data_IF_684203032387
#
_entry.id   IF_684203032387
#
_cell.length_a   1.000
_cell.length_b   1.000
_cell.length_c   1.000
_cell.angle_alpha   90.00
_cell.angle_beta   90.00
_cell.angle_gamma   90.00
#
_symmetry.space_group_name_H-M   'P 1'
#
loop_
_entity.id
_entity.type
_entity.pdbx_description
1 polymer ?
#
# COMPACT_ATOMS: atom_id res chain seq x y z
N UNK A 1 -9.37 26.68 -14.98
CA UNK A 1 -8.07 27.64 -14.61
C UNK A 1 -7.75 28.30 -16.09
N UNK A 2 -7.31 27.19 -17.03
CA UNK A 2 -6.77 27.94 -18.22
C UNK A 2 -7.55 29.38 -18.98
N UNK A 3 -9.10 28.74 -19.24
CA UNK A 3 -10.21 29.32 -19.91
C UNK A 3 -9.66 30.89 -19.54
N UNK A 4 -9.71 31.18 -17.55
CA UNK A 4 -10.03 32.17 -17.09
C UNK A 4 -8.52 33.28 -16.28
N UNK A 5 -7.63 32.44 -17.22
CA UNK A 5 -6.38 32.53 -17.48
C UNK A 5 -5.84 33.36 -15.75
N UNK A 6 -6.73 32.13 -14.94
CA UNK A 6 -6.23 32.16 -12.93
C UNK A 6 -4.35 31.39 -13.04
N UNK A 7 -3.90 32.00 -12.42
CA UNK A 7 -2.62 32.38 -11.64
C UNK A 7 -2.57 31.35 -10.72
N UNK A 8 -2.17 29.48 -11.36
CA UNK A 8 -2.25 28.21 -10.18
C UNK A 8 -1.05 27.93 -9.93
N UNK A 9 -1.11 27.83 -8.90
CA UNK A 9 0.36 26.70 -8.37
C UNK A 9 0.08 25.16 -7.78
N UNK A 10 0.37 24.10 -7.81
CA UNK A 10 -0.12 22.90 -8.08
C UNK A 10 0.83 22.69 -6.47
N UNK A 11 -0.01 21.98 -5.05
CA UNK A 11 0.99 21.27 -4.33
C UNK A 11 1.94 20.42 -4.57
N UNK A 12 1.47 19.39 -5.58
CA UNK A 12 2.04 18.46 -5.51
C UNK A 12 3.42 18.68 -6.52
N UNK A 13 3.21 19.61 -6.91
CA UNK A 13 4.82 20.27 -8.37
C UNK A 13 5.46 21.23 -7.30
N UNK A 14 5.26 21.35 -6.25
CA UNK A 14 6.08 22.15 -5.36
C UNK A 14 7.60 21.19 -4.96
N UNK A 15 8.71 21.28 -5.73
CA UNK A 15 9.69 20.34 -5.64
C UNK A 15 10.94 21.46 -5.06
N UNK A 16 11.65 20.69 -4.04
CA UNK A 16 13.18 21.52 -3.72
C UNK A 16 14.37 20.50 -4.50
N UNK A 17 15.12 21.09 -4.19
CA UNK A 17 17.05 21.09 -4.80
C UNK A 17 16.93 19.22 -4.97
N UNK A 18 16.74 18.85 -4.25
CA UNK A 18 16.87 17.75 -3.40
C UNK A 18 15.86 16.24 -3.94
N UNK A 19 14.76 17.38 -4.63
CA UNK A 19 13.58 16.19 -6.09
C UNK A 19 12.45 15.69 -4.33
N UNK A 20 12.73 16.32 -3.38
CA UNK A 20 11.61 16.26 -2.47
C UNK A 20 10.56 16.86 -2.56
N UNK A 21 9.39 16.43 -2.24
CA UNK A 21 7.84 16.98 -2.64
C UNK A 21 7.50 17.47 -1.18
N UNK A 22 8.19 18.63 -0.53
CA UNK A 22 7.78 18.53 1.26
C UNK A 22 6.05 18.89 1.19
N UNK A 23 5.41 19.48 0.00
CA UNK A 23 3.69 19.71 0.05
C UNK A 23 2.60 18.31 0.73
N UNK A 24 3.41 17.72 -0.43
CA UNK A 24 2.90 15.93 -0.78
C UNK A 24 3.47 15.00 0.41
N UNK A 25 4.29 15.27 0.91
CA UNK A 25 4.91 14.28 2.19
C UNK A 25 4.01 14.28 3.03
N UNK A 26 3.46 15.04 3.87
CA UNK A 26 2.58 14.74 4.83
C UNK A 26 1.52 14.00 4.93
N UNK A 27 1.02 14.24 3.40
CA UNK A 27 -0.48 13.27 2.81
C UNK A 27 0.08 12.15 2.73
N UNK A 28 1.12 11.75 2.07
CA UNK A 28 1.67 10.71 1.94
C UNK A 28 1.56 9.91 3.62
N UNK A 29 2.61 10.62 4.51
CA UNK A 29 2.35 9.77 5.55
C UNK A 29 1.46 9.30 6.16
N UNK A 30 0.03 10.38 6.07
CA UNK A 30 -1.39 9.92 6.79
C UNK A 30 -1.93 8.48 6.25
N UNK A 31 -2.04 8.95 4.69
CA UNK A 31 -2.40 8.14 3.67
C UNK A 31 -1.33 6.59 4.01
N UNK A 32 -0.47 6.45 4.60
CA UNK A 32 0.51 5.42 4.40
C UNK A 32 0.13 4.58 5.69
N UNK A 33 -0.31 5.68 6.82
CA UNK A 33 -0.99 5.04 8.21
C UNK A 33 -2.02 4.85 8.12
N UNK A 34 -3.20 5.47 7.49
CA UNK A 34 -4.64 5.56 7.51
C UNK A 34 -4.69 4.11 7.01
N UNK A 35 -4.25 3.33 5.42
CA UNK A 35 -3.85 1.98 4.46
C UNK A 35 -3.63 1.13 5.43
N UNK A 36 -3.48 0.82 6.42
CA UNK A 36 -3.25 -0.30 7.14
C UNK A 36 -4.16 -0.22 8.05
N UNK A 37 -4.64 1.02 9.09
CA UNK A 37 -5.34 1.04 9.87
C UNK A 37 -7.20 0.37 9.26
N UNK A 38 -7.18 1.04 7.97
CA UNK A 38 -8.25 0.88 7.29
C UNK A 38 -8.19 -0.76 6.77
N UNK A 39 -7.19 -1.22 6.24
CA UNK A 39 -6.70 -2.82 6.46
C UNK A 39 -6.94 -3.76 6.76
N UNK A 40 -6.47 -3.27 8.66
CA UNK A 40 -7.00 -4.09 9.31
C UNK A 40 -8.52 -3.99 9.81
N UNK A 41 -9.13 -3.52 9.53
CA UNK A 41 -10.61 -2.91 10.09
C UNK A 41 -11.04 -3.34 8.67
N UNK A 42 -10.70 -3.92 7.79
CA UNK A 42 -11.79 -4.47 6.95
C UNK A 42 -11.20 -6.20 6.56
N UNK A 43 -9.94 -6.40 7.15
CA UNK A 43 -9.63 -8.24 7.36
C UNK A 43 -10.73 -8.59 8.69
N UNK A 44 -11.57 -7.82 9.62
CA UNK A 44 -12.62 -8.23 10.13
C UNK A 44 -13.78 -8.90 9.39
N UNK A 45 -14.57 -9.59 9.74
CA UNK A 45 -15.18 -10.59 9.30
C UNK A 45 -17.28 -9.93 8.84
N UNK A 46 -17.07 -8.96 9.95
CA UNK A 46 -17.81 -8.23 9.61
C UNK A 46 -18.34 -7.07 8.61
N UNK A 47 -16.39 -7.03 8.42
CA UNK A 47 -16.30 -5.83 7.23
C UNK A 47 -16.13 -6.76 6.19
N UNK A 48 -16.75 -8.25 5.71
CA UNK A 48 -16.49 -9.03 4.42
C UNK A 48 -15.06 -9.55 4.36
N UNK A 49 -13.54 -9.21 5.06
CA UNK A 49 -12.66 -9.70 5.31
C UNK A 49 -12.44 -11.23 5.99
N UNK A 50 -11.59 -11.76 6.01
CA UNK A 50 -11.02 -13.13 6.20
C UNK A 50 -11.23 -13.15 7.85
N UNK A 51 -11.15 -12.40 8.86
CA UNK A 51 -11.57 -12.38 10.00
C UNK A 51 -10.47 -12.53 11.01
N UNK A 52 -9.08 -12.05 10.26
CA UNK A 52 -7.65 -12.23 11.26
C UNK A 52 -7.52 -11.26 12.52
N UNK A 53 -6.86 -11.03 12.77
CA UNK A 53 -6.07 -10.21 13.78
C UNK A 53 -5.08 -10.10 13.11
N UNK A 54 -4.00 -8.78 13.06
CA UNK A 54 -2.69 -8.67 12.62
C UNK A 54 -1.61 -8.85 13.25
N UNK A 55 -1.97 -8.88 14.73
CA UNK A 55 -1.17 -9.55 15.65
C UNK A 55 -1.15 -10.95 15.59
N UNK A 56 -2.17 -11.54 15.55
CA UNK A 56 -2.42 -12.77 16.02
C UNK A 56 -3.10 -12.70 17.90
N UNK A 57 -2.27 -14.08 18.28
CA UNK A 57 -1.97 -13.65 19.91
C UNK A 57 -1.35 -14.93 20.09
N UNK A 58 -0.69 -15.19 21.51
CA UNK A 58 0.53 -16.19 21.73
C UNK A 58 -0.66 -18.14 21.25
N UNK A 59 0.12 -18.55 20.37
CA UNK A 59 -0.32 -19.90 19.94
C UNK A 59 -1.42 -19.75 18.71
N UNK A 60 -1.41 -18.34 17.59
CA UNK A 60 -1.89 -18.31 16.82
C UNK A 60 -1.31 -17.55 15.65
N UNK A 61 -0.96 -17.35 14.55
CA UNK A 61 0.17 -17.01 13.76
C UNK A 61 -0.50 -15.16 13.72
N UNK A 62 0.59 -14.93 13.33
CA UNK A 62 0.03 -13.09 12.92
C UNK A 62 0.10 -13.23 11.52
N UNK A 63 -0.78 -12.29 11.26
CA UNK A 63 -0.84 -12.21 10.05
C UNK A 63 -0.19 -11.63 8.95
N UNK A 64 0.19 -11.71 7.59
CA UNK A 64 0.73 -11.06 6.62
C UNK A 64 0.30 -10.08 5.88
N UNK A 65 1.44 -8.94 5.84
CA UNK A 65 1.28 -7.49 5.60
C UNK A 65 1.97 -7.21 4.43
N UNK A 66 1.66 -7.31 2.72
CA UNK A 66 2.63 -7.16 2.06
C UNK A 66 2.44 -5.29 1.49
N UNK A 67 3.97 -4.82 1.37
CA UNK A 67 3.56 -3.41 0.85
C UNK A 67 4.67 -3.78 -0.22
N UNK A 68 3.93 -2.64 -1.27
CA UNK A 68 4.94 -2.49 -2.77
C UNK A 68 5.11 -1.00 -2.62
N UNK A 69 6.59 -0.77 -2.44
CA UNK A 69 6.82 0.61 -2.52
C UNK A 69 7.20 1.51 -1.28
N UNK A 70 8.61 1.19 -1.07
CA UNK A 70 9.26 1.38 0.26
C UNK A 70 9.35 3.26 0.63
N UNK A 71 8.94 3.99 -0.15
CA UNK A 71 8.70 5.61 0.08
C UNK A 71 8.20 6.06 1.28
N UNK A 72 8.38 7.31 1.60
CA UNK A 72 7.27 7.68 2.30
C UNK A 72 5.67 6.87 2.92
N UNK A 73 4.92 6.67 2.07
CA UNK A 73 3.35 6.13 2.10
C UNK A 73 3.88 4.64 2.49
N UNK A 74 4.68 3.71 2.25
CA UNK A 74 4.78 2.58 2.24
C UNK A 74 5.64 2.19 4.12
N UNK A 75 6.78 3.56 4.26
CA UNK A 75 7.21 3.38 5.21
C UNK A 75 6.69 3.46 6.38
N UNK A 76 5.44 4.57 6.40
CA UNK A 76 4.48 4.99 7.52
C UNK A 76 3.64 4.24 7.31
N UNK A 77 2.70 2.98 6.02
CA UNK A 77 2.64 1.43 6.97
C UNK A 77 2.88 0.69 7.15
N UNK A 78 4.48 0.23 7.02
CA UNK A 78 5.10 -0.75 8.12
C UNK A 78 5.09 -0.43 9.20
N UNK A 79 5.37 0.74 9.35
CA UNK A 79 5.28 1.38 10.88
C UNK A 79 4.10 1.22 11.75
N UNK A 80 3.09 1.11 11.01
CA UNK A 80 1.96 0.76 11.56
C UNK A 80 1.70 -0.56 11.83
N UNK A 81 2.04 -1.41 10.89
CA UNK A 81 1.89 -3.11 10.93
C UNK A 81 2.50 -3.60 11.64
N UNK A 82 3.97 -3.15 11.53
CA UNK A 82 4.79 -3.78 12.83
C UNK A 82 4.05 -3.43 14.13
N UNK A 83 3.46 -2.27 14.50
CA UNK A 83 3.30 -1.64 15.40
C UNK A 83 2.30 -2.62 16.04
N UNK A 84 1.42 -2.61 15.08
CA UNK A 84 0.07 -3.95 15.24
C UNK A 84 0.54 -5.25 15.16
N UNK A 85 2.19 -5.56 15.23
CA UNK A 85 2.34 -7.21 15.53
C UNK A 85 2.42 -7.84 13.99
N UNK A 86 2.01 -7.28 13.09
CA UNK A 86 2.07 -8.43 11.85
C UNK A 86 3.00 -8.44 11.20
N UNK A 87 3.48 -9.58 10.16
CA UNK A 87 4.38 -9.81 9.34
C UNK A 87 4.60 -8.71 8.23
N UNK A 88 5.66 -8.06 8.35
CA UNK A 88 5.58 -7.19 7.43
C UNK A 88 6.85 -6.84 6.24
N UNK A 89 6.39 -7.64 4.64
CA UNK A 89 7.09 -7.37 3.83
C UNK A 89 6.96 -6.39 2.72
N UNK A 90 8.12 -5.18 2.58
CA UNK A 90 8.28 -4.38 1.76
C UNK A 90 9.05 -4.72 0.65
N UNK A 91 8.64 -4.60 -0.41
CA UNK A 91 9.32 -4.79 -2.24
C UNK A 91 9.22 -3.20 -2.51
N UNK A 92 10.74 -2.85 -2.94
CA UNK A 92 11.44 -1.53 -3.88
C UNK A 92 12.45 -1.98 -5.00
N UNK A 93 12.23 -0.73 -6.03
CA UNK A 93 13.09 -1.37 -7.04
C UNK A 93 14.92 -1.07 -6.26
N UNK A 94 14.59 0.05 -5.42
CA UNK A 94 15.78 1.06 -5.18
C UNK A 94 15.98 -0.15 -4.11
N UNK A 95 17.34 -0.29 -3.94
CA UNK A 95 18.66 -1.16 -3.17
C UNK A 95 18.93 -0.45 -1.71
N UNK A 96 19.47 0.84 -2.33
CA UNK A 96 19.70 1.68 -1.10
C UNK A 96 18.38 2.14 -0.32
N UNK A 97 17.08 2.39 -0.77
CA UNK A 97 16.20 2.21 0.12
C UNK A 97 15.43 1.19 1.38
N UNK A 98 15.70 0.17 0.43
CA UNK A 98 15.16 -1.31 1.15
C UNK A 98 16.21 -1.56 2.21
N UNK A 99 17.86 -1.08 2.15
CA UNK A 99 19.08 -0.98 2.89
C UNK A 99 18.10 0.10 4.34
N UNK A 100 18.00 1.47 3.95
CA UNK A 100 17.51 2.34 5.18
C UNK A 100 16.04 1.91 5.67
N UNK A 101 15.83 0.83 4.82
CA UNK A 101 14.13 0.04 6.02
C UNK A 101 14.52 -0.91 6.66
N UNK A 102 15.85 -1.45 6.48
CA UNK A 102 16.39 -2.30 7.14
C UNK A 102 17.26 -1.53 8.04
N UNK A 103 17.56 -0.61 8.00
CA UNK A 103 18.14 -0.32 9.09
C UNK A 103 17.06 0.66 10.23
N UNK A 104 16.14 0.85 9.48
CA UNK A 104 15.27 1.18 10.44
C UNK A 104 14.12 0.22 11.34
N UNK A 105 14.27 -0.35 10.88
CA UNK A 105 13.47 -1.69 11.22
C UNK A 105 13.95 -3.01 11.89
N UNK A 106 15.28 -3.06 11.24
CA UNK A 106 15.90 -4.21 11.56
C UNK A 106 15.09 -5.69 10.90
N UNK A 107 14.84 -6.62 11.93
CA UNK A 107 14.53 -7.72 11.63
C UNK A 107 12.92 -7.94 11.71
N UNK A 108 12.12 -6.65 12.25
CA UNK A 108 10.52 -6.84 12.13
C UNK A 108 10.40 -6.51 10.53
N UNK A 109 10.90 -6.38 9.69
CA UNK A 109 10.77 -6.30 8.51
C UNK A 109 11.35 -7.35 7.72
N UNK A 110 11.12 -7.79 6.76
CA UNK A 110 11.23 -8.01 5.11
C UNK A 110 11.42 -6.96 4.20
N UNK A 111 12.80 -6.93 3.53
CA UNK A 111 13.11 -6.09 2.28
C UNK A 111 13.10 -6.99 1.40
N UNK A 112 12.57 -6.92 0.24
CA UNK A 112 12.77 -7.94 -0.92
C UNK A 112 12.89 -6.83 -2.42
N UNK A 113 13.78 -7.32 -2.94
CA UNK A 113 13.71 -6.55 -4.27
C UNK A 113 12.46 -6.69 -5.34
N UNK A 114 11.77 -5.57 -5.63
CA UNK A 114 10.80 -5.51 -6.56
C UNK A 114 10.54 -5.72 -8.10
N UNK A 115 10.20 -7.35 -8.37
CA UNK A 115 10.65 -8.09 -9.35
C UNK A 115 9.34 -9.22 -9.08
N UNK A 116 8.53 -9.72 -10.11
CA UNK A 116 7.41 -10.27 -10.86
C UNK A 116 7.65 -11.39 -10.08
N UNK A 117 8.70 -11.76 -9.76
CA UNK A 117 8.08 -13.19 -8.94
C UNK A 117 8.19 -13.07 -7.76
N UNK A 118 9.11 -12.29 -6.78
CA UNK A 118 9.14 -11.68 -5.50
C UNK A 118 7.03 -10.91 -5.48
N UNK A 119 7.10 -10.10 -6.34
CA UNK A 119 5.10 -9.66 -5.82
C UNK A 119 4.37 -10.66 -5.87
N UNK A 120 4.66 -11.89 -7.16
CA UNK A 120 3.57 -12.86 -6.75
C UNK A 120 3.34 -13.38 -5.57
N UNK A 121 4.89 -14.07 -5.00
CA UNK A 121 4.86 -14.63 -3.85
C UNK A 121 4.41 -14.26 -2.91
N UNK A 122 5.22 -12.39 -2.64
CA UNK A 122 4.50 -12.37 -1.71
C UNK A 122 3.20 -11.47 -1.46
N UNK A 123 2.51 -11.18 -2.45
CA UNK A 123 0.91 -11.06 -2.32
C UNK A 123 -0.10 -11.83 -2.35
N UNK A 124 0.53 -13.42 -2.99
CA UNK A 124 -0.31 -14.75 -2.59
C UNK A 124 -0.59 -14.54 -1.46
N UNK A 125 0.46 -15.16 -0.56
CA UNK A 125 0.80 -15.40 0.70
C UNK A 125 0.30 -14.29 1.58
N UNK A 126 -0.06 -13.03 1.03
CA UNK A 126 -0.59 -12.18 2.46
C UNK A 126 -2.03 -11.65 2.70
N UNK A 127 -2.13 -11.63 3.36
CA UNK A 127 -3.87 -11.30 4.07
C UNK A 127 -3.73 -9.61 4.12
N UNK A 128 -3.12 -8.87 4.01
CA UNK A 128 -3.25 -7.62 3.72
C UNK A 128 -2.42 -7.07 2.84
N UNK A 129 -2.22 -6.56 1.50
CA UNK A 129 -1.33 -5.77 0.62
C UNK A 129 -1.96 -4.36 0.55
N UNK A 130 -1.04 -3.71 0.62
CA UNK A 130 -0.38 -2.04 0.55
C UNK A 130 0.12 -1.83 -0.55
N UNK A 131 -0.93 -1.19 -2.18
CA UNK A 131 0.26 -0.28 -2.77
C UNK A 131 0.35 1.47 -2.41
N UNK A 132 1.78 1.22 -2.26
CA UNK A 132 2.06 2.53 -2.04
C UNK A 132 3.38 3.12 -2.89
N UNK A 133 2.94 2.36 -3.88
CA UNK A 133 4.22 2.84 -5.25
C UNK A 133 3.81 4.49 -5.91
N UNK A 134 4.55 5.39 -5.78
CA UNK A 134 4.54 6.66 -6.48
C UNK A 134 5.12 7.35 -7.55
N UNK A 135 4.86 7.62 -8.71
CA UNK A 135 6.02 8.14 -9.64
C UNK A 135 5.25 9.35 -9.96
N UNK A 136 6.14 10.24 -9.12
CA UNK A 136 5.84 11.32 -9.66
C UNK A 136 5.69 12.20 -10.98
N UNK A 137 4.91 13.10 -11.53
CA UNK A 137 4.12 13.25 -12.73
C UNK A 137 3.87 11.84 -13.72
N UNK A 138 3.80 10.90 -13.32
CA UNK A 138 3.38 9.65 -14.41
C UNK A 138 2.04 8.58 -13.51
N UNK A 139 1.85 7.90 -14.72
CA UNK A 139 0.39 6.96 -13.91
C UNK A 139 1.40 5.88 -13.30
N UNK A 140 0.82 5.49 -11.89
CA UNK A 140 1.18 4.39 -11.33
C UNK A 140 1.33 3.06 -12.37
N UNK A 141 2.42 1.96 -12.46
CA UNK A 141 2.36 1.02 -13.36
C UNK A 141 1.90 -0.21 -12.44
N UNK A 142 1.10 -0.69 -13.66
CA UNK A 142 0.06 -2.78 -13.00
C UNK A 142 1.23 -3.32 -12.37
N UNK A 143 1.47 -3.46 -11.36
CA UNK A 143 2.41 -4.46 -10.31
C UNK A 143 2.04 -5.58 -9.98
N UNK A 144 0.60 -5.36 -10.01
CA UNK A 144 -0.24 -6.59 -9.22
C UNK A 144 -1.19 -7.28 -9.80
N UNK A 145 -0.96 -8.32 -10.90
CA UNK A 145 -1.41 -8.66 -11.98
C UNK A 145 -3.09 -9.50 -11.60
N UNK A 146 -3.99 -9.65 -12.36
CA UNK A 146 -4.91 -10.36 -12.14
C UNK A 146 -4.92 -11.57 -11.76
N UNK A 147 -3.71 -12.38 -12.44
CA UNK A 147 -4.21 -13.71 -11.93
C UNK A 147 -3.16 -13.88 -10.37
N UNK A 148 -2.49 -12.76 -10.31
CA UNK A 148 -1.89 -12.92 -8.87
C UNK A 148 -2.99 -12.62 -7.59
N UNK A 149 -3.85 -12.10 -8.01
CA UNK A 149 -4.96 -11.52 -7.33
C UNK A 149 -6.07 -12.66 -6.90
N UNK A 150 -6.42 -13.09 -8.19
CA UNK A 150 -6.94 -15.14 -8.16
C UNK A 150 -6.22 -15.89 -6.91
N UNK A 151 -4.78 -15.51 -6.88
CA UNK A 151 -4.03 -17.16 -6.12
C UNK A 151 -4.70 -16.65 -4.82
N UNK A 152 -4.76 -15.33 -4.21
CA UNK A 152 -4.42 -15.09 -2.63
C UNK A 152 -6.33 -15.85 -2.33
N UNK A 153 -5.90 -15.73 -0.78
CA UNK A 153 -6.90 -16.24 -0.08
C UNK A 153 -8.09 -15.45 -0.12
N UNK A 154 -8.86 -16.13 -0.20
CA UNK A 154 -11.01 -15.56 -0.01
C UNK A 154 -10.49 -14.54 1.18
N UNK A 155 -11.34 -13.08 0.98
CA UNK A 155 -11.41 -12.44 1.81
C UNK A 155 -10.11 -11.29 2.24
N UNK A 156 -8.67 -11.37 1.58
CA UNK A 156 -7.74 -11.01 1.81
C UNK A 156 -8.18 -9.34 1.44
N UNK A 157 -7.31 -8.61 1.89
CA UNK A 157 -7.61 -7.29 1.81
C UNK A 157 -6.45 -6.41 1.06
N UNK A 158 -6.49 -5.80 0.17
CA UNK A 158 -6.32 -4.94 -0.87
C UNK A 158 -6.03 -3.31 -0.88
N UNK A 159 -5.42 -2.65 -0.62
CA UNK A 159 -5.09 -1.47 -0.26
C UNK A 159 -4.56 -0.27 -1.22
N UNK A 160 -5.22 0.18 -1.81
CA UNK A 160 -4.47 1.14 -3.18
C UNK A 160 -4.60 2.37 -2.80
N UNK A 161 -2.75 3.23 -1.87
CA UNK A 161 -3.21 4.35 -2.16
C UNK A 161 -2.64 5.28 -3.48
N UNK A 162 -2.26 4.37 -4.38
CA UNK A 162 -1.73 4.77 -5.54
C UNK A 162 -3.28 5.18 -6.48
N UNK A 163 -3.87 4.90 -6.13
CA UNK A 163 -5.43 4.73 -7.09
C UNK A 163 -5.72 6.20 -7.99
N UNK A 164 -5.12 7.31 -7.29
CA UNK A 164 -5.37 8.75 -7.89
C UNK A 164 -4.30 9.03 -9.50
N UNK A 165 -3.49 8.06 -8.98
CA UNK A 165 -2.71 7.46 -10.38
C UNK A 165 -3.12 6.90 -11.18
N UNK A 166 -3.94 6.21 -10.60
CA UNK A 166 -4.40 5.06 -12.07
C UNK A 166 -4.15 3.75 -11.12
N UNK A 167 -3.63 3.46 -9.79
CA UNK A 167 -3.34 2.20 -9.11
C UNK A 167 -2.29 1.30 -9.30
N UNK A 168 -1.81 0.35 -8.90
CA UNK A 168 -1.10 -0.68 -8.56
C UNK A 168 -1.44 -1.93 -9.46
N UNK A 169 -2.90 -2.19 -8.92
CA UNK A 169 -3.46 -3.38 -9.25
C UNK A 169 -4.35 -3.23 -10.18
N UNK A 170 -3.74 -4.50 -11.29
CA UNK A 170 -4.66 -4.83 -12.54
C UNK A 170 -6.63 -4.96 -12.49
N UNK A 171 -7.27 -5.50 -11.26
CA UNK A 171 -8.25 -5.95 -10.56
C UNK A 171 -8.85 -4.30 -10.89
N UNK A 172 -7.47 -3.28 -10.13
CA UNK A 172 -8.57 -2.04 -9.29
C UNK A 172 -9.05 -1.33 -10.96
N UNK A 173 -10.46 -1.04 -11.26
CA UNK A 173 -11.42 -1.30 -12.21
C UNK A 173 -11.97 0.23 -12.19
N UNK A 174 -12.31 0.58 -10.45
CA UNK A 174 -13.09 1.79 -10.20
C UNK A 174 -12.35 2.40 -9.15
N UNK A 175 -12.81 3.75 -8.93
CA UNK A 175 -12.28 4.48 -7.30
C UNK A 175 -13.53 4.33 -6.84
N UNK A 176 -13.09 4.00 -5.50
CA UNK A 176 -14.43 3.88 -4.36
C UNK A 176 -14.49 5.04 -3.72
N UNK A 177 -15.42 5.50 -2.88
CA UNK A 177 -15.79 6.32 -2.05
C UNK A 177 -15.89 6.31 -0.36
N UNK A 178 -15.57 7.44 0.04
CA UNK A 178 -15.99 7.25 2.00
C UNK A 178 -17.00 6.40 1.73
N UNK A 179 -18.72 6.71 1.43
CA UNK A 179 -19.89 6.47 1.59
C UNK A 179 -19.82 5.03 1.02
N UNK A 180 -19.20 4.21 0.26
CA UNK A 180 -18.37 2.96 -0.51
C UNK A 180 -17.44 2.87 -0.57
N UNK A 181 -16.43 2.43 0.21
CA UNK A 181 -14.77 2.23 0.24
C UNK A 181 -14.29 1.26 -0.23
N UNK A 182 -15.25 -0.09 -0.78
CA UNK A 182 -14.97 -1.37 -0.98
C UNK A 182 -16.09 -1.66 -1.58
N UNK A 183 -15.18 -2.41 -2.72
CA UNK A 183 -15.92 -3.49 -3.43
C UNK A 183 -14.87 -4.95 -3.76
N UNK A 184 -15.67 -5.79 -4.43
CA UNK A 184 -14.98 -7.34 -3.87
C UNK A 184 -14.92 -7.43 -5.17
N UNK A 185 -13.67 -8.71 -5.18
CA UNK A 185 -13.29 -8.82 -6.65
C UNK A 185 -11.83 -9.79 -6.81
N UNK A 186 -12.32 -10.82 -6.33
CA UNK A 186 -11.10 -11.99 -6.30
C UNK A 186 -10.30 -12.07 -4.47
N UNK A 187 -10.74 -10.28 -4.11
CA UNK A 187 -10.45 -10.30 -2.96
C UNK A 187 -11.42 -8.91 -2.40
N UNK A 188 -10.89 -8.15 -1.52
CA UNK A 188 -11.72 -6.84 -1.04
C UNK A 188 -10.88 -5.91 -0.93
N UNK A 189 -10.96 -4.90 -2.26
CA UNK A 189 -10.50 -3.73 -2.98
C UNK A 189 -10.54 -2.50 -1.93
N UNK A 190 -10.35 -1.96 -1.25
CA UNK A 190 -9.96 -0.80 -1.08
C UNK A 190 -9.20 0.55 -1.89
N UNK A 191 -9.77 1.75 -1.89
CA UNK A 191 -8.96 2.88 -2.83
C UNK A 191 -9.80 4.17 -1.11
N UNK A 192 -8.59 4.14 -0.21
CA UNK A 192 -9.03 5.44 0.25
C UNK A 192 -9.10 6.76 -0.04
#
# INVERSE_FOLDING_TARGET
>A
MVKNKVNSVAYETVELDDRSLPLLSPMSEVAGRMATQIGAQFLQKINGGMGVLLSGVPGVERSNVTIIGGGMAGTNAAKIAIGLGAKVTILDLNLHRLRELDDIFGNDVTTLMSNDFNIEESVKNSDLVIGAVLIPGAKAPKLVKEHMVKQMKPGSVLVDIAIDQGGIFETSDRVTTHDNPTYEKYGLFITP
#
